data_IF_857418627145
#
_entry.id   IF_857418627145
#
_cell.length_a   1.000
_cell.length_b   1.000
_cell.length_c   1.000
_cell.angle_alpha   90.00
_cell.angle_beta   90.00
_cell.angle_gamma   90.00
#
_symmetry.space_group_name_H-M   'P 1'
#
loop_
_entity.id
_entity.type
_entity.pdbx_description
1 polymer ?
#
# COMPACT_ATOMS: atom_id res chain seq x y z
N UNK A 1 17.84 -9.58 -7.65
CA UNK A 1 17.70 -8.59 -6.98
C UNK A 1 17.68 -7.77 -6.00
N UNK A 2 19.08 -6.73 -6.13
CA UNK A 2 19.11 -5.79 -5.72
C UNK A 2 18.20 -4.79 -6.01
N UNK A 3 17.66 -4.28 -7.42
CA UNK A 3 16.29 -3.40 -7.31
C UNK A 3 15.32 -3.88 -6.80
N UNK A 4 14.68 -5.00 -6.76
CA UNK A 4 13.68 -5.07 -5.38
C UNK A 4 13.67 -4.75 -3.94
N UNK A 5 15.54 -5.30 -3.41
CA UNK A 5 15.61 -4.69 -1.83
C UNK A 5 15.55 -3.31 -1.99
N UNK A 6 16.36 -2.53 -2.65
CA UNK A 6 15.84 -0.84 -2.90
C UNK A 6 14.60 -0.72 -3.11
N UNK A 7 13.57 -1.21 -3.73
CA UNK A 7 11.88 -0.38 -3.67
C UNK A 7 11.39 -1.00 -2.72
N UNK A 8 11.98 -2.38 -2.14
CA UNK A 8 11.45 -2.80 -0.61
C UNK A 8 11.65 -1.78 -0.14
N UNK A 9 13.08 -1.26 0.04
CA UNK A 9 13.58 -0.95 1.37
C UNK A 9 13.12 0.80 1.15
N UNK A 10 12.44 1.24 -0.10
CA UNK A 10 12.40 2.61 -0.61
C UNK A 10 10.38 2.81 0.17
N UNK A 11 10.19 1.57 -0.23
CA UNK A 11 8.09 1.50 0.04
C UNK A 11 8.31 1.26 1.84
N UNK A 12 9.25 0.45 2.42
CA UNK A 12 8.99 0.19 3.55
C UNK A 12 9.55 1.52 3.99
N UNK A 13 10.28 2.65 3.62
CA UNK A 13 10.68 4.34 4.00
C UNK A 13 9.48 4.93 4.43
N UNK A 14 8.60 5.03 3.35
CA UNK A 14 7.26 5.74 3.10
C UNK A 14 6.65 5.71 3.68
N UNK A 15 6.23 3.75 3.83
CA UNK A 15 5.48 3.44 5.37
C UNK A 15 5.77 3.91 6.39
N UNK A 16 7.44 3.57 6.93
CA UNK A 16 7.69 4.11 8.04
C UNK A 16 7.77 5.75 8.59
N UNK A 17 7.63 6.81 7.67
CA UNK A 17 7.38 8.16 7.28
C UNK A 17 6.12 8.07 7.65
N UNK A 18 4.80 7.19 7.31
CA UNK A 18 3.56 7.22 7.27
C UNK A 18 3.00 8.41 7.36
N UNK A 19 3.87 9.82 7.02
CA UNK A 19 3.29 11.26 6.33
C UNK A 19 4.26 12.01 5.81
N UNK A 20 4.54 12.30 4.63
CA UNK A 20 5.34 12.90 4.14
C UNK A 20 5.29 14.45 4.45
N UNK A 21 6.48 15.15 5.21
CA UNK A 21 6.12 16.41 6.39
C UNK A 21 5.61 17.46 5.19
N UNK A 22 4.63 17.64 4.63
CA UNK A 22 3.71 18.16 4.09
C UNK A 22 2.69 17.68 3.08
N UNK A 23 2.75 16.71 2.90
CA UNK A 23 1.68 15.75 2.13
C UNK A 23 0.62 15.60 3.48
N UNK A 24 -0.86 15.79 3.54
CA UNK A 24 -1.69 14.65 4.26
C UNK A 24 -1.86 13.10 3.57
N UNK A 25 -0.72 12.64 3.86
CA UNK A 25 -0.77 11.31 3.63
C UNK A 25 -1.12 9.90 5.11
N UNK A 26 -2.78 9.79 5.05
CA UNK A 26 -2.88 9.07 5.40
C UNK A 26 -2.60 7.78 5.17
N UNK A 27 -2.31 7.07 6.81
CA UNK A 27 -1.92 5.38 6.33
C UNK A 27 -2.19 4.63 5.57
N UNK A 28 -3.65 4.38 5.20
CA UNK A 28 -3.97 3.64 3.69
C UNK A 28 -3.36 4.29 2.41
N UNK A 29 -3.62 5.67 2.23
CA UNK A 29 -2.88 5.88 1.14
C UNK A 29 -1.05 5.73 1.05
N UNK A 30 -0.40 5.82 2.17
CA UNK A 30 0.60 4.97 2.22
C UNK A 30 1.20 3.91 1.43
N UNK A 31 0.14 2.83 1.62
CA UNK A 31 0.21 1.51 1.62
C UNK A 31 0.04 1.59 0.04
N UNK A 32 -1.12 2.46 -0.52
CA UNK A 32 -1.69 2.51 -2.22
C UNK A 32 -0.29 3.02 -2.82
N UNK A 33 0.58 3.93 -2.42
CA UNK A 33 1.58 4.03 -2.92
C UNK A 33 2.92 3.07 -3.42
N UNK A 34 2.92 2.70 -2.07
CA UNK A 34 4.13 1.34 -1.89
C UNK A 34 3.70 0.01 -3.06
N UNK A 35 2.29 -0.06 -3.24
CA UNK A 35 1.74 -0.98 -4.10
C UNK A 35 2.06 -0.76 -5.61
N UNK A 36 1.75 0.30 -6.27
CA UNK A 36 2.39 1.18 -7.40
C UNK A 36 3.45 1.20 -7.73
N UNK A 37 4.49 1.40 -6.44
CA UNK A 37 5.80 1.68 -6.78
C UNK A 37 5.96 0.01 -6.98
N UNK A 38 5.70 -1.03 -6.70
CA UNK A 38 6.24 -2.25 -6.96
C UNK A 38 5.76 -2.70 -8.55
N UNK A 39 4.79 -2.14 -8.77
CA UNK A 39 4.16 -2.24 -10.31
C UNK A 39 5.12 -1.16 -11.14
N UNK A 40 5.27 -0.22 -10.58
CA UNK A 40 6.21 0.70 -11.82
C UNK A 40 7.28 0.31 -12.12
N UNK A 41 7.80 -0.43 -11.32
CA UNK A 41 9.43 -1.27 -11.02
C UNK A 41 9.49 -2.28 -11.40
N UNK A 42 8.32 -3.12 -12.18
CA UNK A 42 8.01 -4.08 -12.37
C UNK A 42 8.96 -5.74 -11.57
N UNK A 43 8.57 -5.23 -10.61
CA UNK A 43 9.54 -6.08 -9.03
C UNK A 43 8.59 -7.19 -9.40
N UNK A 44 7.40 -7.64 -9.55
CA UNK A 44 6.71 -8.59 -10.25
C UNK A 44 5.99 -8.67 -11.52
N UNK A 45 5.82 -9.97 -12.04
CA UNK A 45 5.18 -9.84 -13.67
C UNK A 45 3.82 -9.40 -13.58
N UNK A 46 3.00 -8.67 -14.23
CA UNK A 46 2.08 -8.19 -14.05
C UNK A 46 0.61 -9.42 -14.65
N UNK A 47 1.09 -10.20 -14.66
CA UNK A 47 0.39 -12.03 -15.01
C UNK A 47 0.06 -12.57 -13.38
N UNK A 48 0.67 -12.12 -12.77
CA UNK A 48 1.14 -13.01 -11.53
C UNK A 48 0.49 -11.56 -10.28
N UNK A 49 0.42 -10.21 -10.55
CA UNK A 49 0.70 -9.30 -9.72
C UNK A 49 -0.99 -9.42 -8.83
N UNK A 50 -2.03 -10.02 -9.84
CA UNK A 50 -3.24 -9.96 -9.15
C UNK A 50 -3.71 -11.26 -8.96
N UNK A 51 -2.82 -12.55 -8.98
CA UNK A 51 -3.10 -13.66 -8.02
C UNK A 51 -2.28 -13.43 -6.77
N UNK A 52 -1.65 -12.78 -6.58
CA UNK A 52 -1.19 -12.35 -5.44
C UNK A 52 -2.03 -11.18 -4.32
N UNK A 53 -2.87 -10.61 -4.90
CA UNK A 53 -3.80 -9.41 -4.21
C UNK A 53 -4.87 -10.57 -3.54
N UNK A 54 -4.94 -10.68 -2.31
CA UNK A 54 -6.18 -11.09 -1.60
C UNK A 54 -7.24 -10.27 -1.54
N UNK A 55 -8.48 -10.39 -2.61
CA UNK A 55 -9.29 -8.98 -2.64
C UNK A 55 -10.23 -8.84 -1.50
N UNK A 56 -10.63 -10.27 -1.17
CA UNK A 56 -11.48 -10.42 0.47
C UNK A 56 -10.66 -9.55 1.36
N UNK A 57 -9.69 -9.35 2.06
CA UNK A 57 -9.28 -9.24 2.72
C UNK A 57 -8.87 -7.47 2.41
N UNK A 58 -8.62 -7.13 1.24
CA UNK A 58 -8.24 -5.38 0.93
C UNK A 58 -9.88 -4.72 1.14
N UNK A 59 -11.21 -5.55 0.79
CA UNK A 59 -12.52 -5.42 1.07
C UNK A 59 -13.32 -4.82 2.66
N UNK A 60 -12.33 -6.22 3.64
CA UNK A 60 -13.03 -6.12 4.67
C UNK A 60 -11.53 -4.64 5.34
N UNK A 61 -10.30 -4.46 4.91
CA UNK A 61 -9.89 -3.61 5.56
C UNK A 61 -10.60 -2.12 5.40
N UNK A 62 -10.79 -2.47 3.63
CA UNK A 62 -11.19 -1.20 3.43
C UNK A 62 -12.74 -1.00 3.87
N UNK A 63 -13.93 -1.48 4.16
CA UNK A 63 -14.76 -1.79 5.00
C UNK A 63 -14.36 -1.39 6.40
N UNK A 64 -13.91 -1.60 7.24
CA UNK A 64 -13.12 -1.32 8.60
C UNK A 64 -13.20 0.09 8.56
N UNK A 65 -11.94 0.92 7.18
CA UNK A 65 -11.40 1.46 7.31
C UNK A 65 -12.36 2.99 7.34
N UNK A 66 -13.87 2.79 6.34
CA UNK A 66 -14.85 3.41 6.14
C UNK A 66 -16.07 3.60 7.30
N UNK A 67 -16.17 2.40 8.04
CA UNK A 67 -17.38 1.90 8.38
C UNK A 67 -16.75 2.23 10.17
N UNK A 68 -15.61 2.33 10.41
CA UNK A 68 -14.71 2.60 11.53
C UNK A 68 -15.50 4.33 11.71
N UNK A 69 -15.34 5.02 11.44
CA UNK A 69 -15.85 6.32 11.96
C UNK A 69 -16.87 6.39 12.16
N UNK A 70 -18.30 5.66 11.09
CA UNK A 70 -20.02 5.63 11.07
C UNK A 70 -20.13 5.37 12.23
N UNK A 71 -19.68 4.11 13.07
CA UNK A 71 -19.90 3.72 14.23
C UNK A 71 -20.10 4.41 15.72
N UNK A 72 -19.01 5.47 15.52
CA UNK A 72 -19.44 6.32 17.26
C UNK A 72 -19.97 7.88 16.85
N UNK A 73 -21.02 7.98 15.54
CA UNK A 73 -21.72 8.98 15.35
C UNK A 73 -23.42 8.63 15.54
#
# INVERSE_FOLDING_TARGET
MTAALLIFGATYLVLVTGELPGFRVYRPSGALIGAVCVVVFGVLPPDRLLAVIDFPTLVLLFSMMIAAPAATA
#
